data_IF_537670127587
#
_entry.id   IF_537670127587
#
_cell.length_a   1.000
_cell.length_b   1.000
_cell.length_c   1.000
_cell.angle_alpha   90.00
_cell.angle_beta   90.00
_cell.angle_gamma   90.00
#
_symmetry.space_group_name_H-M   'P 1'
#
loop_
_entity.id
_entity.type
_entity.pdbx_description
1 polymer ?
#
# COMPACT_ATOMS: atom_id res chain seq x y z
N UNK A 1 15.23 -6.75 19.69
CA UNK A 1 15.11 -7.50 18.58
C UNK A 1 14.97 -9.16 18.24
N UNK A 2 13.99 -9.57 18.34
CA UNK A 2 14.19 -11.23 18.56
C UNK A 2 14.70 -12.10 17.12
N UNK A 3 15.93 -12.86 17.31
CA UNK A 3 16.01 -13.19 16.49
C UNK A 3 14.95 -14.21 15.15
N UNK A 4 14.43 -14.56 15.52
CA UNK A 4 12.98 -15.36 15.05
C UNK A 4 12.02 -14.29 14.83
N UNK A 5 11.85 -13.38 15.06
CA UNK A 5 11.13 -11.53 14.40
C UNK A 5 11.84 -10.95 12.97
N UNK A 6 13.17 -11.11 13.51
CA UNK A 6 14.25 -10.81 12.48
C UNK A 6 14.60 -11.70 11.10
N UNK A 7 14.60 -12.91 11.61
CA UNK A 7 14.51 -13.73 9.97
C UNK A 7 13.08 -13.59 9.98
N UNK A 8 12.15 -13.64 10.18
CA UNK A 8 9.95 -13.47 8.99
C UNK A 8 10.72 -12.08 8.44
N UNK A 9 11.06 -10.99 8.96
CA UNK A 9 11.82 -9.70 8.34
C UNK A 9 12.20 -9.89 7.19
N UNK A 10 13.34 -10.76 7.35
CA UNK A 10 13.87 -10.54 5.97
C UNK A 10 13.44 -11.67 4.94
N UNK A 11 13.08 -12.77 5.24
CA UNK A 11 12.03 -13.73 4.07
C UNK A 11 11.27 -12.99 3.76
N UNK A 12 10.39 -12.06 4.62
CA UNK A 12 9.61 -11.25 3.76
C UNK A 12 9.79 -10.42 2.75
N UNK A 13 10.60 -9.45 3.21
CA UNK A 13 11.55 -8.48 2.25
C UNK A 13 12.36 -9.35 1.41
N UNK A 14 12.83 -10.12 1.07
CA UNK A 14 13.09 -11.08 -0.15
C UNK A 14 11.75 -11.79 -1.09
N UNK A 15 10.71 -11.81 -0.70
CA UNK A 15 9.56 -11.74 -1.57
C UNK A 15 9.09 -10.61 -1.89
N UNK A 16 9.44 -9.07 -1.50
CA UNK A 16 9.22 -8.13 -2.18
C UNK A 16 8.93 -8.09 -3.94
N UNK A 17 7.71 -7.81 -4.76
CA UNK A 17 7.72 -7.42 -5.99
C UNK A 17 8.21 -5.69 -6.78
N UNK A 18 8.99 -4.78 -6.58
CA UNK A 18 8.94 -3.33 -6.69
C UNK A 18 8.80 -3.28 -7.77
N UNK A 19 8.41 -4.40 -8.51
CA UNK A 19 8.20 -4.17 -9.87
C UNK A 19 6.36 -4.31 -10.31
N UNK A 20 6.00 -4.64 -9.25
CA UNK A 20 4.34 -4.70 -9.35
C UNK A 20 3.98 -3.85 -8.20
N UNK A 21 2.71 -2.94 -8.84
CA UNK A 21 2.03 -1.90 -7.95
C UNK A 21 0.53 -2.02 -8.27
N UNK A 22 0.32 -1.36 -6.87
CA UNK A 22 -1.53 -1.04 -7.55
C UNK A 22 -2.04 0.07 -7.39
N UNK A 23 -2.64 0.59 -8.32
CA UNK A 23 -3.43 2.36 -8.69
C UNK A 23 -4.90 2.17 -8.48
N UNK A 24 -5.28 2.86 -7.52
CA UNK A 24 -7.08 2.98 -7.41
C UNK A 24 -6.63 4.22 -7.24
N UNK A 25 -7.90 4.60 -8.16
CA UNK A 25 -8.87 5.67 -8.75
C UNK A 25 -10.13 5.99 -7.27
N UNK A 26 -10.76 6.60 -6.64
CA UNK A 26 -11.72 7.16 -6.15
C UNK A 26 -12.20 6.15 -5.11
N UNK A 27 -11.38 5.29 -4.59
CA UNK A 27 -12.04 4.28 -3.46
C UNK A 27 -12.65 4.96 -2.70
N UNK A 28 -14.01 4.82 -2.65
CA UNK A 28 -14.85 6.07 -1.61
C UNK A 28 -15.02 5.15 -0.04
N UNK A 29 -14.16 3.80 0.37
CA UNK A 29 -15.00 3.40 1.50
C UNK A 29 -13.22 2.84 1.72
N UNK A 30 -13.00 3.90 3.47
CA UNK A 30 -11.58 3.78 3.57
C UNK A 30 -11.36 2.47 4.86
N UNK A 31 -12.15 1.05 4.35
CA UNK A 31 -11.89 -0.25 4.79
C UNK A 31 -12.03 -0.94 3.45
N UNK A 32 -12.58 -0.45 2.22
CA UNK A 32 -12.04 -0.95 0.89
C UNK A 32 -10.48 -0.97 0.72
N UNK A 33 -9.99 0.31 1.31
CA UNK A 33 -8.39 0.93 0.81
C UNK A 33 -7.86 -0.44 1.83
N UNK A 34 -7.93 -0.30 3.30
CA UNK A 34 -7.16 -1.16 4.18
C UNK A 34 -7.44 -2.30 3.75
N UNK A 35 -8.42 -3.18 3.30
CA UNK A 35 -8.28 -4.04 2.69
C UNK A 35 -7.57 -4.42 1.26
N UNK A 36 -7.26 -3.64 0.52
CA UNK A 36 -6.34 -3.16 -0.73
C UNK A 36 -4.65 -3.15 0.03
N UNK A 37 -4.71 -2.50 1.00
CA UNK A 37 -3.06 -2.51 1.44
C UNK A 37 -2.93 -4.01 2.02
N UNK A 38 -3.89 -4.79 2.55
CA UNK A 38 -3.75 -6.22 3.33
C UNK A 38 -3.27 -6.92 2.06
N UNK A 39 -4.15 -6.79 1.41
CA UNK A 39 -3.83 -7.69 0.02
C UNK A 39 -2.35 -7.47 -0.59
N UNK A 40 -1.88 -6.34 -0.70
CA UNK A 40 -0.94 -5.71 -1.58
C UNK A 40 0.51 -6.01 -0.86
N UNK A 41 0.40 -6.31 0.78
CA UNK A 41 1.48 -6.39 1.59
C UNK A 41 1.35 -7.62 1.45
N UNK A 42 0.22 -9.07 1.55
CA UNK A 42 0.24 -9.93 1.45
C UNK A 42 0.89 -10.94 0.51
N UNK A 43 1.05 -10.60 -0.84
CA UNK A 43 1.18 -10.59 -2.65
C UNK A 43 2.59 -10.13 -2.71
N UNK A 44 3.40 -9.02 -1.45
CA UNK A 44 4.73 -8.58 -1.86
C UNK A 44 4.72 -7.43 -2.41
N UNK A 45 3.56 -6.27 -2.89
CA UNK A 45 3.63 -5.19 -3.51
C UNK A 45 4.38 -4.19 -1.97
N UNK A 46 5.31 -3.32 -2.73
CA UNK A 46 6.44 -2.36 -1.60
C UNK A 46 5.58 -1.16 -1.66
N UNK A 47 4.65 -0.54 -2.76
CA UNK A 47 4.21 0.64 -2.87
C UNK A 47 2.93 0.50 -3.68
N UNK A 48 1.93 0.79 -2.78
CA UNK A 48 0.28 1.65 -3.90
C UNK A 48 -0.03 2.79 -4.26
N UNK A 49 -0.40 3.29 -4.75
CA UNK A 49 -0.63 4.23 -5.18
C UNK A 49 -2.13 4.98 -5.46
N UNK A 50 -2.66 6.59 -4.89
CA UNK A 50 -3.96 6.18 -4.63
C UNK A 50 -4.76 7.58 -4.98
N UNK A 51 -5.67 7.60 -5.77
CA UNK A 51 -6.24 9.61 -6.12
C UNK A 51 -7.51 9.46 -5.11
N UNK A 52 -7.50 10.15 -4.13
CA UNK A 52 -8.66 9.97 -3.29
C UNK A 52 -10.16 10.70 -4.12
N UNK A 53 -11.08 10.74 -3.70
CA UNK A 53 -12.33 11.13 -4.26
C UNK A 53 -12.46 12.30 -3.58
N UNK A 54 -12.04 13.11 -2.40
CA UNK A 54 -12.05 14.13 -1.78
C UNK A 54 -11.12 14.19 -0.54
N UNK A 55 -10.61 16.00 -0.41
CA UNK A 55 -9.51 16.13 0.19
C UNK A 55 -9.52 15.50 1.77
N UNK A 56 -10.17 15.19 2.35
CA UNK A 56 -10.37 14.34 3.75
C UNK A 56 -10.16 13.09 3.55
N UNK A 57 -10.24 12.05 2.73
CA UNK A 57 -9.57 11.00 2.97
C UNK A 57 -8.17 10.39 3.00
N UNK A 58 -7.99 9.98 3.78
CA UNK A 58 -6.98 9.31 3.92
C UNK A 58 -6.85 7.63 5.04
N UNK A 59 -6.26 6.75 4.49
CA UNK A 59 -5.75 5.43 4.89
C UNK A 59 -6.03 5.67 6.35
N UNK A 60 -7.00 4.99 6.85
CA UNK A 60 -6.98 4.41 8.40
C UNK A 60 -5.99 3.62 8.87
N UNK A 61 -5.21 4.09 9.34
CA UNK A 61 -3.63 3.29 9.64
C UNK A 61 -4.14 1.87 10.77
N UNK A 62 -5.46 2.29 11.39
CA UNK A 62 -5.39 1.11 12.19
C UNK A 62 -6.48 -0.11 11.54
N UNK A 63 -6.59 0.01 10.42
CA UNK A 63 -7.64 -0.90 9.90
C UNK A 63 -6.95 -1.95 9.20
N UNK A 64 -5.27 -1.82 8.63
CA UNK A 64 -4.78 -2.22 7.67
C UNK A 64 -4.21 -3.62 8.39
N UNK A 65 -3.96 -3.92 9.94
CA UNK A 65 -3.66 -4.58 10.65
C UNK A 65 -2.29 -4.45 10.58
N UNK A 66 -1.59 -3.70 10.54
CA UNK A 66 -0.18 -3.47 10.80
C UNK A 66 0.58 -3.43 9.46
N UNK A 67 -0.15 -3.78 8.42
CA UNK A 67 0.38 -3.40 6.88
C UNK A 67 1.24 -2.25 6.50
N UNK A 68 0.14 -1.39 7.23
CA UNK A 68 0.72 0.20 6.75
C UNK A 68 1.81 0.46 6.99
N UNK A 69 2.81 -0.49 7.71
CA UNK A 69 3.83 0.01 7.95
C UNK A 69 4.83 -0.72 7.38
N UNK A 70 4.74 -1.62 6.03
CA UNK A 70 5.47 -2.52 5.25
C UNK A 70 5.14 -1.91 3.63
N UNK A 71 3.85 -1.37 3.46
CA UNK A 71 3.06 -0.77 2.51
C UNK A 71 3.01 0.71 2.25
N UNK A 72 3.94 1.79 1.37
CA UNK A 72 3.81 2.57 1.54
C UNK A 72 2.82 3.00 0.54
N UNK A 73 2.14 4.41 0.74
CA UNK A 73 0.40 4.99 0.19
C UNK A 73 1.06 5.86 -0.78
N UNK A 74 1.26 5.52 -1.56
CA UNK A 74 1.70 7.40 -2.40
C UNK A 74 0.45 7.65 -3.32
N UNK A 75 0.29 9.29 -2.59
CA UNK A 75 -1.42 9.84 -3.19
C UNK A 75 -0.51 10.54 -4.09
N UNK A 76 -1.51 10.87 -5.23
CA UNK A 76 -1.56 11.67 -6.53
C UNK A 76 -3.05 12.40 -6.36
N UNK A 77 -2.62 13.38 -7.30
CA UNK A 77 -3.99 14.71 -7.31
C UNK A 77 -4.87 14.10 -8.09
N UNK A 78 -4.38 13.30 -10.02
CA UNK A 78 -4.89 13.20 -10.60
C UNK A 78 -4.58 11.49 -11.05
N UNK A 79 -5.45 10.74 -12.16
CA UNK A 79 -4.68 9.91 -13.10
C UNK A 79 -3.81 9.77 -13.63
N UNK A 80 -3.94 11.06 -14.32
CA UNK A 80 -2.62 11.38 -14.98
C UNK A 80 -1.61 11.54 -14.63
N UNK A 81 -1.48 12.26 -13.15
CA UNK A 81 0.01 12.49 -12.02
C UNK A 81 0.68 10.98 -11.74
N UNK A 82 -0.52 9.47 -11.57
CA UNK A 82 -0.05 8.47 -11.25
C UNK A 82 0.68 7.87 -12.44
N UNK A 83 -0.27 7.94 -13.32
CA UNK A 83 0.00 6.97 -14.58
C UNK A 83 1.49 7.46 -14.94
N UNK A 84 1.80 8.88 -15.27
CA UNK A 84 3.06 9.70 -15.63
C UNK A 84 3.83 8.97 -14.37
N UNK A 85 3.71 8.88 -13.00
CA UNK A 85 4.65 8.69 -12.13
C UNK A 85 5.31 6.73 -12.32
N UNK A 86 4.24 6.28 -12.86
CA UNK A 86 4.55 5.02 -13.35
C UNK A 86 5.04 4.31 -14.47
N UNK A 87 5.37 5.15 -15.50
CA UNK A 87 6.20 5.33 -16.47
C UNK A 87 7.17 5.80 -16.82
#
# INVERSE_FOLDING_TARGET
MNPKRYARICEMLARRQPDLTVCMEQVHKPHNVSAIIRTADAVGVHEVHAIWPGSRMRTMASAAAGSNSWVQVKTHRTIGDAVAHLK
#
